data_IF_293618269471
#
_entry.id   IF_293618269471
#
_cell.length_a   1.000
_cell.length_b   1.000
_cell.length_c   1.000
_cell.angle_alpha   90.00
_cell.angle_beta   90.00
_cell.angle_gamma   90.00
#
_symmetry.space_group_name_H-M   'P 1'
#
loop_
_entity.id
_entity.type
_entity.pdbx_description
1 polymer ?
#
# COMPACT_ATOMS: atom_id res chain seq x y z
N UNK A 1 -21.47 -24.25 -20.44
CA UNK A 1 -22.07 -24.32 -19.14
C UNK A 1 -20.68 -24.29 -18.30
N UNK A 2 -21.47 -23.00 -17.39
CA UNK A 2 -20.86 -22.18 -16.93
C UNK A 2 -19.56 -22.77 -16.14
N UNK A 3 -18.65 -21.70 -15.73
CA UNK A 3 -16.92 -21.97 -15.40
C UNK A 3 -17.47 -21.12 -13.82
N UNK A 4 -16.85 -21.77 -13.41
CA UNK A 4 -16.81 -21.41 -11.51
C UNK A 4 -16.43 -19.73 -11.35
N UNK A 5 -16.87 -19.05 -11.19
CA UNK A 5 -16.54 -17.55 -10.87
C UNK A 5 -17.09 -17.40 -9.38
N UNK A 6 -16.45 -18.28 -8.81
CA UNK A 6 -16.21 -17.95 -7.03
C UNK A 6 -15.21 -16.70 -6.51
N UNK A 7 -15.94 -15.54 -6.13
CA UNK A 7 -14.60 -14.83 -5.83
C UNK A 7 -13.84 -15.02 -4.74
N UNK A 8 -12.91 -14.53 -4.38
CA UNK A 8 -12.12 -14.75 -3.64
C UNK A 8 -12.48 -14.60 -1.77
N UNK A 9 -12.28 -16.09 -1.35
CA UNK A 9 -13.15 -15.71 -0.22
C UNK A 9 -12.76 -14.83 0.92
N UNK A 10 -11.40 -14.15 0.55
CA UNK A 10 -11.29 -13.15 1.26
C UNK A 10 -12.26 -11.96 0.88
N UNK A 11 -12.62 -11.47 -0.36
CA UNK A 11 -13.96 -11.38 -0.81
C UNK A 11 -15.39 -11.36 0.12
N UNK A 12 -15.91 -12.56 0.50
CA UNK A 12 -16.47 -12.69 1.63
C UNK A 12 -16.20 -11.94 2.98
N UNK A 13 -15.42 -12.78 3.42
CA UNK A 13 -15.18 -12.05 5.04
C UNK A 13 -14.95 -10.63 5.42
N UNK A 14 -14.00 -10.18 4.11
CA UNK A 14 -13.63 -8.37 4.22
C UNK A 14 -15.37 -7.71 3.95
N UNK A 15 -16.24 -8.35 3.28
CA UNK A 15 -18.02 -7.92 2.72
C UNK A 15 -18.61 -7.76 4.48
N UNK A 16 -18.67 -8.35 5.51
CA UNK A 16 -19.03 -8.60 6.49
C UNK A 16 -18.82 -7.85 7.62
N UNK A 17 -17.92 -6.85 7.33
CA UNK A 17 -17.52 -5.67 8.87
C UNK A 17 -17.71 -4.38 8.34
N UNK A 18 -18.46 -3.98 8.00
CA UNK A 18 -18.27 -2.51 8.00
C UNK A 18 -17.69 -1.47 8.68
N UNK A 19 -16.88 -1.44 8.33
CA UNK A 19 -15.12 -1.06 9.16
C UNK A 19 -14.73 0.48 8.29
N UNK A 20 -14.43 1.38 9.20
CA UNK A 20 -14.13 2.84 8.97
C UNK A 20 -12.56 2.24 8.03
N UNK A 21 -12.11 3.62 6.83
CA UNK A 21 -10.91 3.49 6.73
C UNK A 21 -9.35 3.38 7.68
N UNK A 22 -10.29 4.17 8.87
CA UNK A 22 -9.30 4.06 10.09
C UNK A 22 -8.95 2.92 11.15
N UNK A 23 -10.00 2.40 10.88
CA UNK A 23 -10.21 0.77 11.57
C UNK A 23 -9.38 0.12 10.96
N UNK A 24 -9.58 0.09 9.62
CA UNK A 24 -8.60 -1.44 8.52
C UNK A 24 -7.18 -0.85 8.80
N UNK A 25 -7.00 0.60 8.62
CA UNK A 25 -5.49 1.04 8.73
C UNK A 25 -4.86 0.51 10.53
N UNK A 26 -5.64 0.57 11.49
CA UNK A 26 -5.35 0.69 12.82
C UNK A 26 -5.32 -0.99 12.89
N UNK A 27 -6.19 -1.99 12.61
CA UNK A 27 -6.34 -3.31 12.18
C UNK A 27 -4.42 -3.77 11.57
N UNK A 28 -4.67 -3.18 10.63
CA UNK A 28 -3.67 -3.68 9.94
C UNK A 28 -2.10 -3.09 10.13
N UNK A 29 -1.61 -2.40 10.61
CA UNK A 29 -0.98 -1.74 11.73
C UNK A 29 -0.48 -2.69 13.07
N UNK A 30 -1.36 -3.02 13.76
CA UNK A 30 -1.83 -3.91 14.92
C UNK A 30 -1.17 -5.02 14.64
N UNK A 31 -2.04 -5.54 13.43
CA UNK A 31 -1.75 -7.07 13.21
C UNK A 31 -0.04 -6.83 12.36
N UNK A 32 0.27 -6.25 12.22
CA UNK A 32 1.99 -5.98 11.82
C UNK A 32 3.23 -6.07 12.52
N UNK A 33 2.45 -5.20 13.94
CA UNK A 33 3.01 -5.19 15.11
C UNK A 33 2.89 -6.62 16.24
N UNK A 34 1.94 -7.29 15.95
CA UNK A 34 2.14 -8.60 16.48
C UNK A 34 2.54 -9.54 16.12
N UNK A 35 2.61 -9.34 14.21
CA UNK A 35 3.52 -10.41 14.05
C UNK A 35 5.37 -10.04 13.46
N UNK A 36 5.21 -8.82 14.36
CA UNK A 36 7.00 -8.50 14.23
C UNK A 36 7.68 -8.83 14.68
N UNK A 37 7.28 -9.79 16.40
CA UNK A 37 8.39 -10.36 17.32
C UNK A 37 8.79 -11.81 16.75
N UNK A 38 8.42 -12.85 15.95
CA UNK A 38 8.67 -13.72 15.70
C UNK A 38 9.93 -13.39 14.53
N UNK A 39 9.76 -12.15 13.63
CA UNK A 39 10.55 -12.09 12.83
C UNK A 39 11.90 -11.85 13.29
N UNK A 40 11.99 -10.57 14.24
CA UNK A 40 13.04 -10.54 15.47
C UNK A 40 13.98 -11.95 15.97
N UNK A 41 13.07 -12.56 16.52
CA UNK A 41 13.80 -14.46 16.76
C UNK A 41 14.19 -14.81 16.11
N UNK A 42 13.75 -15.10 14.88
CA UNK A 42 14.47 -16.05 13.57
C UNK A 42 15.45 -15.52 13.09
N UNK A 43 15.36 -14.01 13.09
CA UNK A 43 16.62 -13.19 12.37
C UNK A 43 17.89 -13.07 12.98
N UNK A 44 17.78 -13.45 14.27
CA UNK A 44 19.19 -13.71 15.89
C UNK A 44 19.52 -12.18 15.67
N UNK A 45 18.80 -11.02 15.65
CA UNK A 45 18.81 -9.68 15.92
C UNK A 45 18.71 -8.84 17.20
N UNK A 46 18.44 -10.28 18.13
CA UNK A 46 18.17 -9.52 19.61
C UNK A 46 18.89 -8.92 20.14
N UNK A 47 20.42 -9.07 20.10
CA UNK A 47 21.32 -8.33 20.30
C UNK A 47 21.37 -6.76 19.96
N UNK A 48 20.98 -6.80 18.81
CA UNK A 48 20.72 -4.76 18.17
C UNK A 48 19.49 -4.48 18.70
N UNK A 49 18.57 -5.04 18.85
CA UNK A 49 17.20 -4.45 19.43
C UNK A 49 17.28 -3.67 20.84
N UNK A 50 18.52 -3.76 21.74
CA UNK A 50 18.97 -3.05 22.99
C UNK A 50 19.12 -1.53 22.27
N UNK A 51 20.11 -1.90 21.03
CA UNK A 51 20.72 -0.55 20.37
C UNK A 51 19.43 0.47 19.79
N UNK A 52 18.46 -0.25 18.98
CA UNK A 52 17.67 0.17 18.75
C UNK A 52 16.80 0.95 19.58
N UNK A 53 16.27 0.55 20.96
CA UNK A 53 15.65 1.33 21.67
C UNK A 53 16.44 2.57 22.04
N UNK A 54 17.99 2.49 22.60
CA UNK A 54 19.02 3.35 22.79
C UNK A 54 18.72 4.32 21.97
N UNK A 55 18.52 4.19 20.69
CA UNK A 55 18.34 5.44 19.40
C UNK A 55 17.34 5.85 19.69
N UNK A 56 16.34 5.58 19.82
CA UNK A 56 15.03 5.76 19.94
C UNK A 56 15.08 7.04 21.28
N UNK A 57 15.94 7.32 22.15
CA UNK A 57 16.27 7.78 23.35
C UNK A 57 16.29 9.33 22.50
N UNK A 58 17.52 9.03 21.53
CA UNK A 58 17.90 10.55 20.66
C UNK A 58 17.26 10.91 19.98
N UNK A 59 16.74 12.80 19.76
CA UNK A 59 15.91 13.30 18.88
C UNK A 59 15.84 12.84 17.73
N UNK A 60 17.39 12.70 16.84
CA UNK A 60 17.09 12.91 15.44
C UNK A 60 16.41 11.21 14.87
N UNK A 61 16.81 10.23 15.56
CA UNK A 61 16.34 9.12 15.23
C UNK A 61 14.58 8.66 15.38
N UNK A 62 14.43 9.28 16.86
CA UNK A 62 12.97 9.31 17.24
C UNK A 62 12.32 9.68 16.15
N UNK A 63 12.59 11.81 15.56
CA UNK A 63 11.69 12.01 14.67
C UNK A 63 11.62 11.51 13.70
N UNK A 64 12.65 10.71 12.95
CA UNK A 64 12.70 10.10 11.61
C UNK A 64 12.16 9.19 11.60
N UNK A 65 11.75 8.06 12.63
CA UNK A 65 11.08 7.22 12.78
C UNK A 65 9.49 7.15 13.27
N UNK A 66 9.26 8.46 13.94
CA UNK A 66 7.78 9.24 13.77
C UNK A 66 7.51 9.47 12.21
N UNK A 67 8.44 10.19 11.88
CA UNK A 67 7.95 10.67 10.75
C UNK A 67 7.32 10.01 9.53
N UNK A 68 8.16 8.62 9.74
CA UNK A 68 8.35 6.88 8.73
C UNK A 68 6.76 6.82 8.93
N UNK A 69 5.95 6.89 10.80
CA UNK A 69 5.64 6.12 10.82
C UNK A 69 4.01 7.06 10.22
N UNK A 70 4.44 8.33 10.70
CA UNK A 70 2.95 9.21 9.56
C UNK A 70 2.90 8.81 8.54
N UNK A 71 3.81 8.58 7.75
CA UNK A 71 4.11 8.64 6.09
C UNK A 71 3.70 7.34 5.51
N UNK A 72 3.97 6.00 6.82
CA UNK A 72 3.35 4.34 6.47
C UNK A 72 1.83 4.32 7.00
N UNK A 73 1.81 5.08 7.97
CA UNK A 73 -0.19 5.68 8.34
C UNK A 73 -0.66 6.29 6.87
N UNK A 74 -0.02 7.23 6.21
CA UNK A 74 -0.43 7.89 5.40
C UNK A 74 -0.78 7.58 4.16
N UNK A 75 0.30 6.51 3.43
CA UNK A 75 -0.35 5.09 2.41
C UNK A 75 -0.63 4.13 2.94
N UNK A 76 -0.86 3.61 3.94
CA UNK A 76 -1.88 2.76 4.48
C UNK A 76 -3.22 3.48 4.41
N UNK A 77 -3.46 4.62 4.69
CA UNK A 77 -5.37 4.96 4.55
C UNK A 77 -5.18 5.13 2.94
N UNK A 78 -4.15 5.85 2.03
CA UNK A 78 -4.33 6.23 1.03
C UNK A 78 -4.62 4.53 -0.10
N UNK A 79 -4.04 3.66 0.36
CA UNK A 79 -4.14 2.50 -0.21
C UNK A 79 -5.35 1.84 0.04
N UNK A 80 -5.91 2.15 1.23
CA UNK A 80 -7.12 1.46 1.26
C UNK A 80 -8.18 2.07 1.08
N UNK A 81 -8.26 3.44 0.32
CA UNK A 81 -9.34 4.60 -0.24
C UNK A 81 -9.22 4.01 -1.45
N UNK A 82 -8.03 4.01 -2.07
CA UNK A 82 -7.93 3.48 -4.00
C UNK A 82 -7.94 2.46 -4.11
N UNK A 83 -8.19 1.53 -3.33
CA UNK A 83 -8.74 0.18 -3.60
C UNK A 83 -10.40 0.05 -3.76
N UNK A 84 -10.80 1.23 -3.01
CA UNK A 84 -12.50 1.15 -3.49
C UNK A 84 -12.73 2.03 -4.68
N UNK A 85 -11.97 2.85 -4.92
CA UNK A 85 -11.82 3.83 -6.10
C UNK A 85 -11.50 3.78 -7.22
N UNK A 86 -10.78 2.45 -7.39
CA UNK A 86 -10.01 2.26 -8.92
C UNK A 86 -10.17 0.32 -8.99
N UNK A 87 -10.03 -0.15 -9.99
CA UNK A 87 -10.59 -1.47 -10.96
C UNK A 87 -8.95 -2.01 -9.78
N UNK A 88 -8.99 -3.33 -9.80
CA UNK A 88 -8.09 -3.95 -8.98
C UNK A 88 -6.70 -4.30 -9.97
N UNK A 89 -6.69 -3.94 -11.15
CA UNK A 89 -5.16 -3.88 -12.37
C UNK A 89 -4.82 -1.95 -12.21
N UNK A 90 -5.64 -1.14 -11.90
CA UNK A 90 -5.13 -0.11 -11.44
C UNK A 90 -4.39 0.21 -10.70
N UNK A 91 -4.68 -0.76 -9.15
CA UNK A 91 -4.15 -0.45 -8.22
C UNK A 91 -2.72 -1.18 -8.52
N UNK A 92 -2.68 -2.47 -9.14
CA UNK A 92 -1.57 -2.96 -9.41
C UNK A 92 -0.38 -2.11 -10.53
N UNK A 93 -0.75 -1.49 -11.31
CA UNK A 93 -0.06 -0.32 -12.06
C UNK A 93 0.59 0.98 -11.15
N UNK A 94 -0.70 1.37 -10.30
CA UNK A 94 -0.03 2.16 -9.36
C UNK A 94 0.89 1.91 -8.71
N UNK A 95 0.57 0.53 -8.16
CA UNK A 95 2.11 0.17 -7.34
C UNK A 95 3.49 0.15 -8.01
N UNK A 96 3.20 -0.07 -9.22
CA UNK A 96 4.59 -0.15 -10.11
C UNK A 96 5.23 1.11 -11.00
N UNK A 97 4.08 2.07 -10.38
CA UNK A 97 4.23 3.19 -10.83
C UNK A 97 5.44 3.80 -9.71
N UNK A 98 5.10 3.78 -8.64
CA UNK A 98 5.39 4.41 -6.97
C UNK A 98 6.33 3.77 -6.92
N UNK A 99 7.02 2.46 -7.08
CA UNK A 99 8.46 1.97 -7.52
C UNK A 99 9.20 2.87 -8.30
N UNK A 100 8.73 2.53 -9.69
CA UNK A 100 9.70 3.02 -10.26
C UNK A 100 10.11 4.85 -10.43
N UNK A 101 8.99 5.48 -9.52
CA UNK A 101 8.92 6.98 -9.09
C UNK A 101 10.17 7.05 -8.04
N UNK A 102 10.26 6.07 -7.43
CA UNK A 102 11.07 6.16 -6.08
C UNK A 102 12.27 6.19 -6.36
N UNK A 103 12.94 4.77 -7.51
CA UNK A 103 14.09 4.65 -8.42
C UNK A 103 14.70 6.10 -8.79
N UNK A 104 13.64 6.71 -9.36
CA UNK A 104 14.14 7.93 -10.00
C UNK A 104 14.66 8.91 -8.90
N UNK A 105 13.73 9.56 -8.51
CA UNK A 105 13.89 10.32 -7.24
C UNK A 105 15.20 9.88 -6.53
N UNK A 106 15.59 8.51 -6.27
CA UNK A 106 16.97 7.95 -5.60
C UNK A 106 18.27 8.53 -6.72
N UNK A 107 18.10 8.34 -8.02
CA UNK A 107 18.78 8.15 -8.89
C UNK A 107 19.10 10.14 -9.08
N UNK A 108 18.35 10.98 -8.86
CA UNK A 108 17.98 12.46 -8.91
C UNK A 108 19.07 12.81 -7.39
N UNK A 109 18.59 12.60 -6.44
CA UNK A 109 19.07 13.14 -4.81
C UNK A 109 20.55 12.82 -4.80
N UNK A 110 21.02 11.02 -5.74
CA UNK A 110 22.60 10.43 -5.02
C UNK A 110 23.39 10.95 -6.46
N UNK A 111 22.51 11.83 -7.40
CA UNK A 111 23.20 11.93 -8.76
C UNK A 111 24.39 11.10 -9.25
N UNK A 112 23.77 9.96 -9.16
CA UNK A 112 24.51 8.63 -9.46
C UNK A 112 24.70 8.46 -11.13
N UNK A 113 25.50 8.41 -11.39
CA UNK A 113 25.53 7.94 -12.72
C UNK A 113 24.83 6.25 -13.27
N UNK A 114 23.33 6.71 -13.82
CA UNK A 114 22.51 5.47 -13.89
C UNK A 114 23.04 4.97 -15.27
N UNK A 115 23.40 4.37 -15.38
CA UNK A 115 23.42 3.63 -17.08
C UNK A 115 22.38 3.86 -17.87
N UNK A 116 22.38 4.22 -19.19
CA UNK A 116 21.36 5.30 -20.17
C UNK A 116 20.47 4.18 -20.32
N UNK A 117 20.53 3.04 -20.67
CA UNK A 117 19.86 1.68 -20.71
C UNK A 117 18.60 2.20 -19.55
N UNK A 118 18.87 2.48 -18.16
CA UNK A 118 18.02 2.45 -17.19
C UNK A 118 17.03 3.23 -17.21
N UNK A 119 17.98 4.40 -17.56
CA UNK A 119 16.96 6.08 -17.85
C UNK A 119 16.10 5.75 -18.60
N UNK A 120 16.36 5.32 -20.27
CA UNK A 120 15.75 4.88 -21.47
C UNK A 120 14.40 4.14 -20.69
N UNK A 121 14.50 2.90 -20.19
CA UNK A 121 13.42 1.95 -19.67
C UNK A 121 12.72 2.89 -18.39
N UNK A 122 12.82 3.62 -17.75
CA UNK A 122 12.15 4.49 -16.31
C UNK A 122 11.50 5.02 -17.56
N UNK A 123 11.86 5.89 -18.39
CA UNK A 123 10.99 6.84 -19.28
C UNK A 123 9.69 5.96 -19.84
N UNK A 124 10.57 4.81 -20.43
CA UNK A 124 9.23 4.42 -20.90
C UNK A 124 8.16 3.14 -20.08
N UNK A 125 8.75 3.39 -18.83
CA UNK A 125 7.54 2.92 -17.95
C UNK A 125 6.80 3.97 -17.35
N UNK A 126 7.01 5.08 -16.97
CA UNK A 126 6.14 6.08 -16.83
C UNK A 126 5.38 6.41 -17.83
N UNK A 127 5.97 6.45 -19.21
CA UNK A 127 4.79 6.62 -20.50
C UNK A 127 4.06 5.89 -20.81
N UNK A 128 4.53 4.64 -20.66
CA UNK A 128 3.61 3.49 -20.56
C UNK A 128 2.57 3.85 -19.51
N UNK A 129 2.67 4.17 -17.90
CA UNK A 129 1.79 4.61 -17.05
C UNK A 129 1.01 5.12 -17.66
N UNK A 130 1.34 6.80 -18.09
CA UNK A 130 0.58 7.97 -18.20
C UNK A 130 -0.69 7.30 -19.50
N UNK A 131 -0.47 6.42 -20.06
CA UNK A 131 -0.46 6.16 -21.21
C UNK A 131 -1.80 5.07 -20.91
N UNK A 132 -1.88 4.92 -19.58
CA UNK A 132 -2.97 3.27 -19.24
C UNK A 132 -3.96 4.39 -18.65
N UNK A 133 -5.03 3.97 -19.70
CA UNK A 133 -6.52 4.42 -19.48
C UNK A 133 -7.26 3.39 -18.88
N UNK A 134 -8.16 3.53 -17.83
CA UNK A 134 -8.92 2.89 -16.56
C UNK A 134 -10.01 2.27 -17.24
N UNK A 135 -10.31 0.77 -17.78
CA UNK A 135 -11.48 0.34 -18.83
C UNK A 135 -12.37 0.53 -17.96
N UNK A 136 -13.35 0.75 -18.63
CA UNK A 136 -14.78 0.79 -18.10
C UNK A 136 -15.11 -0.03 -17.24
N UNK A 137 -15.49 0.48 -16.11
CA UNK A 137 -16.16 -0.14 -14.98
C UNK A 137 -17.54 -0.92 -15.17
N UNK A 138 -17.95 -2.28 -15.48
CA UNK A 138 -18.60 -2.73 -15.38
C UNK A 138 -20.28 -2.10 -14.45
N UNK A 139 -20.74 -0.60 -15.27
CA UNK A 139 -21.45 0.07 -13.94
C UNK A 139 -22.73 -0.89 -13.12
N UNK A 140 -23.27 -2.16 -13.77
CA UNK A 140 -24.24 -2.27 -13.29
C UNK A 140 -23.61 -3.23 -11.41
N UNK A 141 -22.56 -3.32 -11.29
CA UNK A 141 -22.11 -4.56 -10.09
C UNK A 141 -21.55 -3.72 -8.81
N UNK A 142 -20.86 -2.56 -9.29
CA UNK A 142 -19.99 -2.04 -8.50
C UNK A 142 -20.51 -0.85 -7.46
N UNK A 143 -21.53 -0.02 -8.60
CA UNK A 143 -22.68 1.51 -8.38
C UNK A 143 -23.51 0.91 -6.53
N UNK A 144 -24.07 -0.74 -7.15
CA UNK A 144 -25.24 -0.98 -6.40
C UNK A 144 -24.47 -1.15 -4.98
N UNK A 145 -22.53 -2.01 -5.12
CA UNK A 145 -22.25 -2.05 -3.79
C UNK A 145 -21.60 -0.92 -3.56
N UNK A 146 -21.26 0.12 -3.42
CA UNK A 146 -21.21 1.66 -3.08
C UNK A 146 -22.76 2.13 -2.38
N UNK A 147 -23.73 1.96 -3.35
CA UNK A 147 -25.15 2.91 -2.55
C UNK A 147 -25.60 1.91 -1.19
N UNK A 148 -25.34 0.98 -1.41
CA UNK A 148 -25.60 -0.21 -0.28
C UNK A 148 -24.65 0.26 1.17
N UNK A 149 -23.34 0.30 0.95
CA UNK A 149 -22.67 0.80 1.62
C UNK A 149 -22.92 1.73 2.69
N UNK A 150 -23.08 2.90 1.79
CA UNK A 150 -23.72 4.27 2.08
C UNK A 150 -24.84 4.33 3.05
N UNK A 151 -25.72 3.15 2.24
CA UNK A 151 -26.99 3.30 3.58
C UNK A 151 -26.21 2.90 4.49
N UNK A 152 -25.79 1.99 4.77
CA UNK A 152 -25.85 0.78 5.68
C UNK A 152 -24.97 1.98 6.80
N UNK A 153 -24.19 2.86 6.59
CA UNK A 153 -23.39 3.85 6.98
C UNK A 153 -24.19 5.02 7.70
N UNK A 154 -25.34 5.27 7.01
CA UNK A 154 -26.11 6.56 7.61
C UNK A 154 -27.52 5.63 8.55
N UNK A 155 -27.29 4.54 8.70
CA UNK A 155 -28.37 3.92 9.32
C UNK A 155 -27.74 3.28 10.73
#
# INVERSE_FOLDING_TARGET
MPCFAHPPQVKHVLNRLPMSTWTRVYYNNAIALFFSPPFLVFGHEYARLSQGLHALTQPRPAAAVTLSCILGVGISFTGFGLRNLVTATTFTVLGVMNKVLTILFSMLLFAQSASMVSIVALLACISGGTMYQQAPPREGHDEERQAERERLVKS
#
